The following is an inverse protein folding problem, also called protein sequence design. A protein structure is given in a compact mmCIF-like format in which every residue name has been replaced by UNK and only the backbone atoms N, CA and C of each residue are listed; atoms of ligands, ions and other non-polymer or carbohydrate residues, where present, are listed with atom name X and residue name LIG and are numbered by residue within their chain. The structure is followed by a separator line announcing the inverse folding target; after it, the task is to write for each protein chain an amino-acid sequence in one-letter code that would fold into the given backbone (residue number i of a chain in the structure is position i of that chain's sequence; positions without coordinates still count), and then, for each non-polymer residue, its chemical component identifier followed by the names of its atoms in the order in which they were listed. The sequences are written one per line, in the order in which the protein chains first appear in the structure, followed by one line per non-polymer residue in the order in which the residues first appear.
data_IF_897661669611
#
_entry.id   IF_897661669611
#
_cell.length_a   1.000
_cell.length_b   1.000
_cell.length_c   1.000
_cell.angle_alpha   90.00
_cell.angle_beta   90.00
_cell.angle_gamma   90.00
#
_symmetry.space_group_name_H-M   'P 1'
#
loop_
_entity.id
_entity.type
_entity.pdbx_description
1 polymer ?
#
# COMPACT_ATOMS: atom_id res chain seq x y z
N UNK A 1 -13.56 -14.36 11.71
CA UNK A 1 -14.07 -12.68 11.78
C UNK A 1 -13.24 -12.64 10.56
N UNK A 2 -13.85 -11.13 9.52
CA UNK A 2 -12.89 -11.05 8.19
C UNK A 2 -12.14 -9.82 8.67
N UNK A 3 -10.56 -10.73 8.51
CA UNK A 3 -9.50 -9.23 9.10
C UNK A 3 -9.26 -8.20 7.50
N UNK A 4 -9.20 -8.97 6.43
CA UNK A 4 -8.83 -8.85 5.37
C UNK A 4 -8.73 -7.08 5.59
N UNK A 5 -8.01 -6.54 4.61
CA UNK A 5 -7.99 -5.30 4.98
C UNK A 5 -7.29 -4.27 3.78
N UNK A 6 -8.06 -2.62 3.82
CA UNK A 6 -7.29 -2.14 3.02
C UNK A 6 -6.67 -0.82 3.70
N UNK A 7 -5.05 -0.85 3.78
CA UNK A 7 -4.60 0.37 3.84
C UNK A 7 -4.88 1.44 2.63
N UNK A 8 -5.15 2.53 2.34
CA UNK A 8 -5.30 3.67 1.45
C UNK A 8 -3.89 4.64 1.91
N UNK A 9 -3.47 5.48 0.48
CA UNK A 9 -2.43 5.93 1.10
C UNK A 9 -2.26 6.88 0.02
N UNK A 10 -2.72 8.41 0.50
CA UNK A 10 -2.41 9.30 -0.99
C UNK A 10 -2.02 10.36 -0.42
N UNK A 11 -1.22 10.57 0.86
CA UNK A 11 -0.70 11.95 1.47
C UNK A 11 1.09 11.95 1.27
N UNK A 12 1.44 12.60 1.93
CA UNK A 12 2.96 13.55 1.59
C UNK A 12 3.69 12.95 1.95
N UNK A 13 5.10 12.48 2.28
CA UNK A 13 6.13 11.99 2.92
C UNK A 13 6.22 11.48 4.38
N UNK A 14 5.94 13.01 5.24
CA UNK A 14 5.44 12.56 6.48
C UNK A 14 4.59 11.85 7.48
N UNK A 15 3.86 11.38 6.61
CA UNK A 15 2.44 10.49 6.61
C UNK A 15 2.76 8.74 6.65
N UNK A 16 3.81 8.59 5.98
CA UNK A 16 3.98 7.42 5.43
C UNK A 16 4.35 6.54 6.28
N UNK A 17 4.82 6.88 6.87
CA UNK A 17 5.95 6.30 8.34
C UNK A 17 4.41 5.71 9.06
N UNK A 18 3.71 6.66 9.61
CA UNK A 18 2.64 6.51 9.94
C UNK A 18 1.30 5.32 9.62
N UNK A 19 1.37 5.31 8.48
CA UNK A 19 0.83 4.35 7.33
C UNK A 19 1.51 3.02 7.34
N UNK A 20 2.37 2.61 7.31
CA UNK A 20 3.35 1.55 7.68
C UNK A 20 3.71 1.23 9.36
N UNK A 21 3.59 1.96 10.00
CA UNK A 21 3.38 1.61 10.90
C UNK A 21 2.39 1.08 11.64
N UNK A 22 1.56 1.77 11.22
CA UNK A 22 -0.06 1.03 11.73
C UNK A 22 -0.44 -0.55 10.77
N UNK A 23 0.21 -0.57 9.66
CA UNK A 23 0.13 -1.93 8.77
C UNK A 23 1.03 -3.32 9.32
N UNK A 24 2.30 -2.68 10.22
CA UNK A 24 2.98 -3.43 11.17
C UNK A 24 2.54 -3.85 12.43
N UNK A 25 1.35 -2.66 13.29
CA UNK A 25 0.90 -3.25 14.22
C UNK A 25 -0.22 -4.22 14.10
N UNK A 26 -0.89 -3.73 12.64
CA UNK A 26 -2.22 -4.88 12.76
C UNK A 26 -1.70 -6.60 12.11
N UNK A 27 -0.56 -6.39 11.55
CA UNK A 27 0.33 -7.64 11.31
C UNK A 27 0.67 -8.53 12.61
N UNK A 28 1.40 -7.72 13.22
CA UNK A 28 1.51 -8.32 15.12
C UNK A 28 0.35 -8.45 15.45
N UNK A 29 -0.60 -7.96 15.61
CA UNK A 29 -1.94 -8.23 16.33
C UNK A 29 -2.82 -9.25 16.00
N UNK A 30 -2.57 -9.31 14.81
CA UNK A 30 -3.17 -10.99 14.04
C UNK A 30 -2.47 -12.09 13.71
N UNK A 31 -0.75 -12.36 14.66
CA UNK A 31 -0.17 -13.16 14.31
C UNK A 31 -0.73 -14.31 13.97
N UNK A 32 -1.80 -14.72 14.81
CA UNK A 32 -2.22 -16.06 14.79
C UNK A 32 -3.68 -16.48 13.89
N UNK A 33 -3.71 -15.43 12.46
CA UNK A 33 -5.30 -15.55 12.46
C UNK A 33 -4.74 -15.70 10.90
N UNK A 34 -5.74 -15.74 9.88
CA UNK A 34 -5.50 -15.60 8.53
C UNK A 34 -6.25 -14.41 7.88
N UNK A 35 -5.47 -13.67 6.90
CA UNK A 35 -6.05 -12.68 6.74
C UNK A 35 -4.90 -11.98 5.59
N UNK A 36 -5.92 -11.29 4.66
CA UNK A 36 -5.08 -10.21 3.80
C UNK A 36 -5.10 -9.02 4.06
N UNK A 37 -3.87 -8.48 3.49
CA UNK A 37 -3.53 -7.13 3.74
C UNK A 37 -2.79 -6.22 2.54
N UNK A 38 -3.62 -5.39 2.21
CA UNK A 38 -3.66 -4.33 0.89
C UNK A 38 -3.00 -2.72 1.07
N UNK A 39 -1.97 -2.45 1.17
CA UNK A 39 -1.83 -0.74 0.90
C UNK A 39 -1.98 -0.61 -0.46
N UNK A 40 -3.23 0.48 -0.69
CA UNK A 40 -3.30 0.79 -2.11
C UNK A 40 -2.75 2.19 -1.98
N UNK A 41 -1.97 2.63 -2.93
CA UNK A 41 -1.17 4.01 -2.94
C UNK A 41 -1.60 4.34 -4.64
N UNK A 42 -2.19 6.11 -4.30
CA UNK A 42 -2.90 6.96 -5.09
C UNK A 42 -1.87 8.21 -5.51
N UNK A 43 -2.34 8.95 -5.76
CA UNK A 43 -2.25 10.47 -5.67
C UNK A 43 -0.38 10.82 -5.63
N UNK A 44 -0.38 11.84 -4.50
CA UNK A 44 0.77 12.22 -4.30
C UNK A 44 1.97 11.15 -3.75
N UNK A 45 0.98 10.19 -3.01
CA UNK A 45 1.83 8.99 -2.31
C UNK A 45 2.46 8.52 -3.12
N UNK A 46 2.29 8.00 -4.43
CA UNK A 46 3.41 7.56 -5.35
C UNK A 46 4.76 7.66 -5.49
N UNK A 47 5.28 9.25 -5.15
CA UNK A 47 6.57 9.70 -5.27
C UNK A 47 7.16 9.31 -3.89
N UNK A 48 6.51 8.53 -2.98
CA UNK A 48 7.45 7.69 -1.97
C UNK A 48 7.68 6.17 -1.97
N UNK A 49 6.86 5.79 -3.12
CA UNK A 49 7.32 3.95 -3.43
C UNK A 49 8.57 3.72 -4.42
N UNK A 50 9.37 4.49 -4.61
CA UNK A 50 10.94 4.47 -5.01
C UNK A 50 11.43 3.24 -4.59
N UNK A 51 12.23 2.65 -5.38
CA UNK A 51 13.28 1.63 -4.42
C UNK A 51 14.63 2.13 -3.72
N UNK A 52 14.71 3.47 -4.18
CA UNK A 52 16.02 4.00 -3.27
C UNK A 52 15.29 4.85 -2.21
N UNK A 53 13.95 5.12 -2.08
CA UNK A 53 13.05 5.89 -1.30
C UNK A 53 13.37 5.81 0.79
N UNK A 54 13.23 6.60 1.74
CA UNK A 54 13.68 6.22 3.14
C UNK A 54 12.63 5.62 3.30
N UNK A 55 11.80 5.06 2.63
CA UNK A 55 10.97 3.56 3.59
C UNK A 55 11.37 2.45 2.64
N UNK A 56 11.44 2.14 1.68
CA UNK A 56 11.92 1.54 1.01
C UNK A 56 12.17 -0.27 1.19
N UNK A 57 12.96 0.01 2.38
CA UNK A 57 13.36 -1.01 3.22
C UNK A 57 12.55 -1.61 4.28
N UNK A 58 11.40 -0.80 4.65
CA UNK A 58 10.21 -1.03 5.93
C UNK A 58 9.18 -1.69 4.41
N UNK A 59 8.88 -1.01 3.27
CA UNK A 59 8.17 -1.57 2.06
C UNK A 59 8.05 -3.28 1.97
N UNK A 60 9.55 -3.36 1.98
CA UNK A 60 10.10 -4.59 1.36
C UNK A 60 10.17 -5.99 2.53
N UNK A 61 9.93 -5.01 4.14
CA UNK A 61 10.07 -5.48 5.01
C UNK A 61 8.40 -6.35 5.40
N UNK A 62 7.56 -5.05 5.09
CA UNK A 62 6.39 -5.70 5.20
C UNK A 62 5.57 -6.28 4.23
N UNK A 63 6.17 -6.18 2.91
CA UNK A 63 5.95 -7.18 1.97
C UNK A 63 6.35 -8.98 2.21
N UNK A 64 7.69 -8.83 3.09
CA UNK A 64 7.48 -10.23 3.20
C UNK A 64 7.08 -10.75 4.33
N UNK A 65 5.96 -9.77 5.02
CA UNK A 65 4.89 -10.25 6.29
C UNK A 65 3.88 -10.19 5.51
N UNK A 66 3.62 -10.75 3.96
CA UNK A 66 2.63 -10.41 3.29
C UNK A 66 1.38 -9.30 3.26
N UNK A 67 2.02 -8.16 3.19
CA UNK A 67 1.81 -7.05 2.24
C UNK A 67 1.48 -7.21 1.23
N UNK A 68 0.34 -6.79 0.31
CA UNK A 68 0.37 -6.30 -1.36
C UNK A 68 0.50 -4.97 -1.25
N UNK A 69 1.28 -4.18 -1.54
CA UNK A 69 1.46 -3.25 -2.19
C UNK A 69 0.90 -2.34 -3.07
N UNK A 70 -0.16 -1.92 -3.60
CA UNK A 70 -0.56 -1.94 -4.96
C UNK A 70 -0.79 -0.29 -5.37
N UNK A 71 0.09 0.00 -6.83
CA UNK A 71 0.35 1.53 -6.63
C UNK A 71 -0.90 2.01 -8.13
N UNK A 72 -1.14 3.08 -7.96
CA UNK A 72 -1.77 3.89 -9.34
C UNK A 72 -1.18 3.84 -10.49
N UNK A 73 -1.33 3.30 -11.31
CA UNK A 73 -0.81 3.47 -12.95
C UNK A 73 -1.44 5.29 -13.48
N UNK A 74 -2.23 5.62 -12.54
CA UNK A 74 -2.46 7.20 -13.60
C UNK A 74 -2.34 7.89 -11.92
N UNK A 75 -1.64 7.66 -11.75
CA UNK A 75 -0.57 8.51 -10.48
C UNK A 75 0.77 8.49 -10.94
N UNK A 76 1.41 7.27 -11.47
CA UNK A 76 2.55 6.85 -11.98
C UNK A 76 2.80 8.13 -13.10
N UNK A 77 1.60 7.62 -14.20
CA UNK A 77 1.50 8.73 -15.23
C UNK A 77 1.21 10.50 -15.27
N UNK A 78 0.73 11.01 -14.20
CA UNK A 78 0.68 11.98 -13.65
C UNK A 78 1.82 12.52 -13.48
N UNK A 79 2.78 11.61 -12.28
CA UNK A 79 3.96 12.44 -11.81
C UNK A 79 5.37 12.35 -12.63
N UNK A 80 5.04 11.42 -13.82
CA UNK A 80 6.07 11.29 -14.77
C UNK A 80 7.29 10.39 -14.09
N UNK A 81 6.56 8.87 -13.18
CA UNK A 81 7.41 8.56 -12.71
C UNK A 81 7.49 6.89 -13.33
N UNK A 82 8.54 6.49 -13.69
CA UNK A 82 8.21 5.07 -14.75
C UNK A 82 8.33 3.95 -13.78
N UNK A 83 7.73 3.00 -14.53
CA UNK A 83 7.87 1.65 -13.20
C UNK A 83 9.27 0.97 -13.03
N UNK A 84 9.76 1.36 -13.53
CA UNK A 84 11.47 0.91 -13.38
C UNK A 84 12.21 1.80 -12.35
N UNK A 85 11.80 2.72 -11.33
CA UNK A 85 12.14 3.35 -10.28
C UNK A 85 11.22 3.12 -9.28
N UNK A 86 10.06 2.24 -8.99
CA UNK A 86 9.20 1.57 -8.05
C UNK A 86 10.11 0.49 -7.26
N UNK A 87 10.12 0.33 -6.25
CA UNK A 87 10.20 -0.65 -5.09
C UNK A 87 9.84 -1.91 -5.92
N UNK A 88 10.66 -2.77 -6.17
CA UNK A 88 10.42 -4.24 -6.70
C UNK A 88 8.61 -4.60 -6.36
N UNK A 89 8.71 -4.78 -4.68
CA UNK A 89 7.55 -5.42 -4.01
C UNK A 89 5.96 -4.70 -4.44
N UNK A 90 6.25 -3.24 -5.29
CA UNK A 90 4.70 -2.97 -5.65
C UNK A 90 4.41 -3.51 -7.11
N UNK A 91 3.03 -3.60 -6.85
CA UNK A 91 1.95 -4.19 -8.22
C UNK A 91 1.72 -2.84 -8.32
N UNK A 92 1.51 -2.82 -9.81
CA UNK A 92 1.15 -1.71 -10.51
C UNK A 92 -0.82 -1.99 -10.69
N UNK A 93 -1.41 -1.15 -10.60
CA UNK A 93 -2.91 -1.48 -11.18
C UNK A 93 -3.43 -0.43 -11.79
N UNK A 94 -4.64 -0.55 -12.77
CA UNK A 94 -4.68 0.39 -13.63
C UNK A 94 -5.35 1.73 -12.73
N UNK A 95 -6.04 1.30 -11.96
CA UNK A 95 -6.86 2.44 -11.10
C UNK A 95 -6.72 2.08 -9.58
N UNK A 96 -6.11 2.93 -8.61
CA UNK A 96 -5.91 2.52 -7.30
C UNK A 96 -7.69 3.10 -6.62
N UNK A 97 -8.18 3.96 -6.80
CA UNK A 97 -9.32 4.42 -6.75
C UNK A 97 -10.49 2.94 -6.75
N UNK A 98 -10.33 2.45 -8.14
CA UNK A 98 -10.97 1.04 -8.28
C UNK A 98 -11.15 0.30 -7.79
N UNK A 99 -9.65 -0.25 -7.53
CA UNK A 99 -9.05 -1.11 -6.84
C UNK A 99 -9.96 -1.60 -5.31
N UNK A 100 -9.38 0.08 -4.73
CA UNK A 100 -10.31 0.20 -3.87
C UNK A 100 -11.73 -0.10 -3.31
N UNK A 101 -12.52 0.69 -4.55
CA UNK A 101 -13.36 0.21 -4.51
C UNK A 101 -14.29 -1.94 -4.98
N UNK A 102 -12.97 -2.16 -5.60
CA UNK A 102 -13.24 -3.68 -5.96
C UNK A 102 -13.08 -4.77 -5.06
N UNK A 103 -11.90 -4.21 -4.05
CA UNK A 103 -11.90 -5.00 -2.75
C UNK A 103 -12.74 -4.57 -1.80
N UNK A 104 -13.60 -3.42 -1.50
CA UNK A 104 -14.54 -3.42 -0.38
C UNK A 104 -15.52 -3.87 -0.79
N UNK A 105 -16.06 -4.28 -2.18
CA UNK A 105 -17.02 -5.40 -2.86
C UNK A 105 -16.92 -6.58 -2.42
N UNK A 106 -15.75 -6.66 -2.46
CA UNK A 106 -15.00 -8.43 -1.85
C UNK A 106 -15.02 -8.31 0.04
N UNK A 107 -15.69 -7.33 0.32
CA UNK A 107 -15.68 -7.27 2.16
C UNK A 107 -14.40 -6.90 2.84
N UNK A 108 -13.49 -6.71 2.26
CA UNK A 108 -12.18 -6.01 2.78
C UNK A 108 -12.58 -4.36 3.71
N UNK A 109 -12.10 -4.40 5.02
CA UNK A 109 -12.25 -3.36 5.78
C UNK A 109 -11.46 -1.68 5.22
N UNK A 110 -11.72 -1.04 5.08
CA UNK A 110 -11.49 0.53 4.97
C UNK A 110 -10.68 1.15 5.51
N UNK A 111 -9.39 1.35 5.44
CA UNK A 111 -8.92 2.17 6.53
C UNK A 111 -8.11 3.62 5.60
N UNK A 112 -8.42 4.67 6.15
CA UNK A 112 -7.26 5.47 5.84
C UNK A 112 -6.86 5.94 7.31
N UNK A 113 -4.95 5.86 7.03
CA UNK A 113 -4.05 6.67 8.03
C UNK A 113 -3.88 8.29 8.03
#
# INVERSE_FOLDING_TARGET
MYYDVIFHFDQDAEKLSVALSNVRNYIKALHAESFTIVLVVNGPGIKMMGKTDSQAEQLTELASLGLSVRVCQNALHHFHLKPEWLNPVCQIVPAGIIEIVDLQRKAFTYIKP
#
